data_IF_462783598818
#
_entry.id   IF_462783598818
#
_cell.length_a   1.000
_cell.length_b   1.000
_cell.length_c   1.000
_cell.angle_alpha   90.00
_cell.angle_beta   90.00
_cell.angle_gamma   90.00
#
_symmetry.space_group_name_H-M   'P 1'
#
loop_
_entity.id
_entity.type
_entity.pdbx_description
1 polymer ?
#
# COMPACT_ATOMS: atom_id res chain seq x y z
N UNK A 1 -13.73 -62.79 30.19
CA UNK A 1 -13.18 -61.17 30.09
C UNK A 1 -12.81 -60.79 28.67
N UNK A 2 -13.50 -60.00 27.73
CA UNK A 2 -13.20 -59.35 26.69
C UNK A 2 -13.20 -57.78 27.08
N UNK A 3 -11.41 -57.53 26.41
CA UNK A 3 -11.49 -55.71 26.68
C UNK A 3 -11.94 -55.01 25.64
N UNK A 4 -12.59 -54.03 25.93
CA UNK A 4 -13.35 -52.94 24.74
C UNK A 4 -12.02 -52.49 24.75
N UNK A 5 -10.88 -52.32 23.62
CA UNK A 5 -10.28 -51.39 23.45
C UNK A 5 -10.85 -50.73 22.72
N UNK A 6 -10.93 -48.87 23.93
CA UNK A 6 -11.59 -47.81 23.15
C UNK A 6 -10.19 -46.74 22.23
N UNK A 7 -10.28 -47.07 20.62
CA UNK A 7 -9.82 -45.99 20.27
C UNK A 7 -9.71 -44.90 20.76
N UNK A 8 -9.03 -43.45 20.69
CA UNK A 8 -9.30 -42.19 20.90
C UNK A 8 -8.83 -41.88 19.79
N UNK A 9 -9.84 -41.06 18.75
CA UNK A 9 -9.54 -40.38 17.57
C UNK A 9 -9.12 -39.40 18.14
N UNK A 10 -8.10 -38.92 18.10
CA UNK A 10 -7.11 -37.25 18.46
C UNK A 10 -7.44 -36.64 16.97
N UNK A 11 -8.55 -36.05 17.00
CA UNK A 11 -8.92 -35.12 16.36
C UNK A 11 -7.63 -33.93 15.60
N UNK A 12 -6.44 -34.10 15.19
CA UNK A 12 -5.72 -32.78 15.04
C UNK A 12 -6.29 -31.68 14.44
N UNK A 13 -6.40 -30.71 14.98
CA UNK A 13 -7.15 -29.37 14.68
C UNK A 13 -5.85 -28.80 13.97
N UNK A 14 -6.01 -29.00 12.32
CA UNK A 14 -5.46 -28.07 11.90
C UNK A 14 -5.59 -26.56 11.86
N UNK A 15 -4.57 -25.99 12.95
CA UNK A 15 -4.82 -24.86 12.76
C UNK A 15 -4.14 -23.78 11.62
N UNK A 16 -5.16 -23.15 11.03
CA UNK A 16 -5.03 -22.37 10.20
C UNK A 16 -4.27 -21.04 10.57
N UNK A 17 -3.14 -20.95 9.80
CA UNK A 17 -2.27 -19.80 10.21
C UNK A 17 -3.02 -18.22 9.54
N UNK A 18 -2.86 -17.46 10.64
CA UNK A 18 -4.02 -16.23 10.40
C UNK A 18 -3.48 -15.19 9.85
N UNK A 19 -2.20 -15.53 8.99
CA UNK A 19 -1.30 -14.60 7.93
C UNK A 19 -1.40 -15.68 6.97
N UNK A 20 -1.17 -15.25 5.26
CA UNK A 20 -1.40 -16.85 4.33
C UNK A 20 -0.41 -17.51 4.53
N UNK A 21 -0.50 -18.24 3.48
CA UNK A 21 0.96 -19.31 3.62
C UNK A 21 2.09 -18.95 2.71
N UNK A 22 3.34 -19.60 3.18
CA UNK A 22 4.12 -18.91 2.77
C UNK A 22 4.69 -17.24 2.83
N UNK A 23 3.28 -16.58 3.22
CA UNK A 23 4.07 -15.48 4.04
C UNK A 23 4.91 -15.53 5.64
N UNK A 24 5.45 -14.33 5.61
CA UNK A 24 6.61 -14.28 6.31
C UNK A 24 6.71 -12.83 7.07
N UNK A 25 6.87 -12.34 8.62
CA UNK A 25 6.77 -13.76 9.52
C UNK A 25 5.09 -13.87 9.67
N UNK A 26 5.14 -15.14 9.63
CA UNK A 26 4.18 -15.72 10.05
C UNK A 26 3.17 -16.03 11.44
N UNK A 27 1.98 -15.68 11.23
CA UNK A 27 1.62 -16.12 12.80
C UNK A 27 0.37 -17.16 12.59
N UNK A 28 0.14 -17.80 13.89
CA UNK A 28 -1.26 -18.33 13.93
C UNK A 28 -2.10 -17.76 14.74
N UNK A 29 -2.01 -16.48 15.47
CA UNK A 29 -2.66 -15.78 16.90
C UNK A 29 -3.33 -14.99 15.54
N UNK A 30 -5.15 -14.99 15.75
CA UNK A 30 -5.82 -13.97 14.99
C UNK A 30 -5.75 -12.83 15.48
N UNK A 31 -5.52 -11.57 14.74
CA UNK A 31 -5.92 -10.18 14.30
C UNK A 31 -6.97 -9.69 14.13
N UNK A 32 -8.44 -9.74 14.77
CA UNK A 32 -9.53 -9.14 14.59
C UNK A 32 -9.35 -7.48 13.64
N UNK A 33 -9.84 -7.69 12.44
CA UNK A 33 -10.04 -6.15 11.51
C UNK A 33 -11.12 -6.31 10.88
N UNK A 34 -11.53 -4.95 11.11
CA UNK A 34 -12.98 -4.98 10.54
C UNK A 34 -13.32 -3.61 10.12
N UNK A 35 -14.09 -3.35 8.86
CA UNK A 35 -14.05 -2.52 8.15
C UNK A 35 -15.61 -1.81 7.82
N UNK A 36 -15.92 -1.12 9.25
CA UNK A 36 -17.42 -0.28 9.38
C UNK A 36 -18.27 -1.43 9.35
N UNK A 37 -17.87 -2.71 10.39
CA UNK A 37 -18.82 -3.81 10.99
C UNK A 37 -18.42 -5.13 9.87
N UNK A 38 -18.15 -4.81 8.75
CA UNK A 38 -17.98 -5.81 7.76
C UNK A 38 -16.45 -6.85 8.09
N UNK A 39 -16.62 -7.99 8.63
CA UNK A 39 -15.42 -8.77 9.51
C UNK A 39 -14.12 -8.99 8.12
N UNK A 40 -12.89 -8.98 8.26
CA UNK A 40 -12.30 -9.14 7.14
C UNK A 40 -11.33 -10.61 8.03
N UNK A 41 -11.92 -11.97 8.24
CA UNK A 41 -11.25 -12.46 8.50
C UNK A 41 -10.68 -13.51 7.64
N UNK A 42 -9.47 -14.47 7.51
CA UNK A 42 -9.62 -15.87 7.09
C UNK A 42 -9.56 -16.03 5.41
N UNK A 43 -8.87 -14.71 5.03
CA UNK A 43 -9.27 -14.53 3.62
C UNK A 43 -10.37 -14.38 2.89
N UNK A 44 -10.84 -13.79 3.35
CA UNK A 44 -12.74 -13.55 2.73
C UNK A 44 -12.44 -12.46 2.06
N UNK A 45 -13.45 -12.37 1.13
CA UNK A 45 -13.16 -11.58 -0.23
C UNK A 45 -13.96 -10.22 0.21
N UNK A 46 -13.22 -8.92 0.31
CA UNK A 46 -13.73 -7.81 0.96
C UNK A 46 -14.44 -6.83 -0.60
N UNK A 47 -15.25 -6.68 -0.58
CA UNK A 47 -15.43 -5.34 -1.64
C UNK A 47 -14.41 -4.61 -1.59
N UNK A 48 -13.98 -3.83 -2.91
CA UNK A 48 -13.08 -2.81 -2.96
C UNK A 48 -13.88 -1.72 -1.85
N UNK A 49 -14.91 -0.87 -2.25
CA UNK A 49 -15.03 0.43 -1.58
C UNK A 49 -15.42 0.05 -0.52
N UNK A 50 -15.78 -0.89 0.37
CA UNK A 50 -15.80 -0.90 2.02
C UNK A 50 -14.74 -1.09 2.35
N UNK A 51 -13.40 -1.22 1.84
CA UNK A 51 -12.23 -1.50 2.19
C UNK A 51 -11.26 -0.26 2.16
N UNK A 52 -12.24 1.15 1.98
CA UNK A 52 -11.25 2.23 1.57
C UNK A 52 -10.69 3.45 2.62
N UNK A 53 -11.09 2.72 4.01
CA UNK A 53 -11.24 3.53 4.91
C UNK A 53 -10.28 3.01 6.45
N UNK A 54 -9.46 2.91 6.71
CA UNK A 54 -8.30 2.00 7.83
C UNK A 54 -9.46 1.39 8.74
N UNK A 55 -9.00 0.22 8.70
CA UNK A 55 -10.02 -0.48 9.59
C UNK A 55 -9.73 -0.46 11.10
N UNK A 56 -11.03 -0.72 11.85
CA UNK A 56 -10.65 -1.11 13.02
C UNK A 56 -10.13 -2.33 13.39
N UNK A 57 -9.14 -2.41 14.34
CA UNK A 57 -8.39 -3.46 14.35
C UNK A 57 -8.13 -3.67 15.79
N UNK A 58 -7.96 -5.03 16.59
CA UNK A 58 -8.37 -5.43 17.85
C UNK A 58 -8.07 -7.36 18.01
N UNK A 59 -7.88 -7.21 19.00
CA UNK A 59 -7.57 -8.61 19.50
C UNK A 59 -8.26 -9.14 20.42
N UNK A 60 -8.54 -10.86 20.66
CA UNK A 60 -9.48 -11.19 21.20
C UNK A 60 -8.86 -11.46 23.11
N UNK A 61 -7.62 -11.18 23.44
CA UNK A 61 -7.38 -11.02 24.62
C UNK A 61 -6.25 -9.65 24.72
N UNK A 62 -6.42 -8.91 25.73
CA UNK A 62 -5.77 -7.74 26.29
C UNK A 62 -4.49 -7.75 26.03
N UNK A 63 -3.61 -7.23 24.82
CA UNK A 63 -2.28 -7.20 24.64
C UNK A 63 -1.46 -5.94 25.83
N UNK A 64 0.04 -6.55 26.60
CA UNK A 64 0.31 -5.49 27.67
C UNK A 64 1.72 -4.88 27.09
N UNK A 65 1.45 -3.59 26.00
CA UNK A 65 2.38 -2.91 25.67
C UNK A 65 2.13 -2.11 24.57
N UNK A 66 2.89 -1.40 23.82
CA UNK A 66 3.46 -1.02 22.25
C UNK A 66 3.01 -1.85 21.10
N UNK A 67 2.42 -1.41 20.40
CA UNK A 67 2.17 -2.16 19.01
C UNK A 67 2.18 -1.62 17.61
N UNK A 68 2.51 -2.26 16.71
CA UNK A 68 3.05 -1.68 15.41
C UNK A 68 1.67 -2.08 14.42
N UNK A 69 1.00 -2.24 13.76
CA UNK A 69 0.03 -2.66 12.59
C UNK A 69 0.78 -2.26 11.43
N UNK A 70 0.98 -3.44 10.64
CA UNK A 70 1.90 -3.06 9.09
C UNK A 70 0.60 -3.42 8.51
N UNK A 71 0.18 -3.30 7.41
CA UNK A 71 -0.48 -3.88 6.42
C UNK A 71 -0.04 -3.58 5.19
N UNK A 72 0.08 -5.06 4.49
CA UNK A 72 0.79 -5.37 3.18
C UNK A 72 -0.39 -5.60 1.95
N UNK A 73 -0.24 -5.38 0.71
CA UNK A 73 -0.70 -6.07 -0.58
C UNK A 73 0.58 -7.69 -0.93
N UNK A 74 0.62 -8.68 -0.97
CA UNK A 74 1.71 -9.79 -1.61
C UNK A 74 1.41 -10.02 -2.53
N UNK A 75 0.53 -9.78 -3.59
CA UNK A 75 0.19 -10.15 -5.15
C UNK A 75 0.29 -8.84 -6.17
N UNK A 76 0.85 -7.96 -5.71
CA UNK A 76 1.43 -7.05 -6.77
C UNK A 76 1.64 -7.28 -8.11
N UNK A 77 0.97 -6.96 -9.27
CA UNK A 77 1.35 -7.60 -10.20
C UNK A 77 3.25 -7.37 -10.85
N UNK A 78 3.72 -8.05 -11.46
CA UNK A 78 4.94 -7.58 -11.85
C UNK A 78 4.83 -7.98 -13.60
N UNK A 79 5.59 -7.82 -13.90
CA UNK A 79 6.15 -8.00 -15.50
C UNK A 79 6.35 -9.17 -15.98
N UNK A 80 6.56 -9.96 -14.99
CA UNK A 80 6.73 -11.23 -15.24
C UNK A 80 6.20 -12.36 -14.19
N UNK A 81 4.68 -12.50 -14.85
CA UNK A 81 4.32 -13.42 -13.81
C UNK A 81 4.47 -14.75 -14.11
N UNK A 82 4.31 -15.41 -13.46
CA UNK A 82 3.30 -15.40 -11.95
C UNK A 82 4.07 -14.75 -10.92
N UNK A 83 5.19 -14.21 -10.81
CA UNK A 83 6.01 -13.43 -10.15
C UNK A 83 4.99 -12.21 -9.59
N UNK A 84 4.28 -11.97 -8.39
CA UNK A 84 3.99 -10.76 -7.81
C UNK A 84 5.08 -10.19 -6.81
N UNK A 85 4.47 -8.78 -6.54
CA UNK A 85 5.67 -7.77 -5.31
C UNK A 85 4.97 -7.97 -4.49
N UNK A 86 4.77 -6.61 -3.78
CA UNK A 86 4.33 -6.53 -2.26
C UNK A 86 4.17 -4.53 -2.55
N UNK A 87 3.37 -4.49 -1.67
CA UNK A 87 2.85 -2.66 -1.55
C UNK A 87 2.73 -2.83 0.32
N UNK A 88 2.97 -1.25 0.70
CA UNK A 88 2.77 -1.63 2.08
C UNK A 88 1.86 -0.14 2.12
N UNK A 89 0.64 -1.09 2.37
CA UNK A 89 -0.86 -0.65 2.36
C UNK A 89 -0.83 0.81 3.89
N UNK A 90 0.01 0.40 4.93
CA UNK A 90 -0.47 0.63 5.96
C UNK A 90 1.03 0.36 7.38
N UNK A 91 1.43 1.42 8.04
CA UNK A 91 2.26 1.19 8.97
C UNK A 91 1.57 2.14 10.36
N UNK A 92 0.96 1.96 11.51
CA UNK A 92 1.10 2.60 12.59
C UNK A 92 1.54 2.09 13.88
N UNK A 93 2.20 2.73 14.68
CA UNK A 93 3.13 2.09 15.42
C UNK A 93 2.36 2.88 16.86
N UNK A 94 2.37 3.12 18.19
CA UNK A 94 2.09 3.57 19.30
C UNK A 94 0.20 3.44 19.68
N UNK A 95 0.45 1.98 18.97
CA UNK A 95 -1.14 1.41 19.45
C UNK A 95 -0.95 0.28 20.46
N UNK A 96 -2.01 0.61 21.30
CA UNK A 96 -2.35 0.01 22.67
C UNK A 96 -3.26 -0.38 22.67
N UNK A 97 -3.92 -1.55 23.18
CA UNK A 97 -4.93 -2.97 23.54
C UNK A 97 -5.83 -1.41 24.72
N UNK A 98 -6.71 -1.63 24.50
CA UNK A 98 -8.23 -0.62 25.36
C UNK A 98 -8.10 -1.68 26.75
N UNK A 99 -7.84 -0.83 27.69
CA UNK A 99 -8.18 -1.98 28.92
C UNK A 99 -9.90 -1.89 28.93
N UNK A 100 -10.88 -2.08 28.56
CA UNK A 100 -11.97 -2.86 28.74
C UNK A 100 -11.86 -3.59 27.53
N UNK A 101 -12.50 -5.04 27.19
CA UNK A 101 -13.31 -5.40 26.33
C UNK A 101 -14.51 -4.62 25.81
N UNK A 102 -14.81 -4.59 24.34
CA UNK A 102 -16.05 -4.09 24.05
C UNK A 102 -16.54 -5.24 22.96
N UNK A 103 -18.01 -5.04 22.64
CA UNK A 103 -18.52 -5.93 21.52
C UNK A 103 -18.45 -5.73 20.37
N UNK A 104 -17.35 -6.09 19.61
CA UNK A 104 -17.88 -5.60 18.09
C UNK A 104 -18.56 -6.47 17.37
N UNK A 105 -19.62 -6.00 17.08
CA UNK A 105 -20.49 -6.03 16.38
C UNK A 105 -19.81 -6.59 14.38
N UNK A 106 -19.59 -7.59 14.10
CA UNK A 106 -19.59 -7.45 12.58
C UNK A 106 -20.13 -8.66 11.71
N UNK A 107 -20.33 -8.82 10.33
CA UNK A 107 -21.19 -9.92 9.73
C UNK A 107 -20.75 -11.48 10.18
N UNK A 108 -19.53 -11.26 10.69
CA UNK A 108 -18.70 -12.54 11.15
C UNK A 108 -19.47 -12.59 12.63
N UNK A 109 -20.59 -12.17 13.27
CA UNK A 109 -21.02 -12.26 14.41
C UNK A 109 -20.32 -11.08 15.47
N UNK A 110 -21.18 -10.90 16.68
CA UNK A 110 -20.62 -10.12 17.86
C UNK A 110 -19.52 -11.14 18.26
N UNK A 111 -18.27 -10.08 18.92
CA UNK A 111 -17.30 -10.66 19.47
C UNK A 111 -16.91 -9.78 20.45
N UNK A 112 -16.06 -10.15 21.50
CA UNK A 112 -15.97 -9.27 22.79
C UNK A 112 -14.31 -9.23 22.49
N UNK A 113 -13.68 -8.18 22.11
CA UNK A 113 -12.42 -7.94 21.46
C UNK A 113 -12.22 -6.30 22.56
N UNK A 114 -10.11 -6.39 22.85
CA UNK A 114 -9.85 -5.27 22.91
C UNK A 114 -9.17 -4.63 21.34
N UNK A 115 -9.71 -3.40 20.90
CA UNK A 115 -9.50 -2.54 20.09
C UNK A 115 -7.98 -1.99 20.20
N UNK A 116 -7.26 -1.87 19.49
CA UNK A 116 -6.13 -1.27 19.22
C UNK A 116 -6.00 0.11 19.21
N UNK A 117 -5.61 0.85 19.75
CA UNK A 117 -5.72 2.21 19.99
C UNK A 117 -4.84 3.22 19.82
N UNK A 118 -4.48 4.13 19.02
CA UNK A 118 -2.88 5.04 18.63
C UNK A 118 -3.66 5.93 20.30
N UNK A 119 -2.56 5.50 21.32
CA UNK A 119 -2.66 6.26 22.57
C UNK A 119 -1.27 7.45 22.75
N UNK A 120 -0.67 6.94 21.73
CA UNK A 120 0.51 8.10 21.91
C UNK A 120 0.41 8.87 20.68
N UNK A 121 -0.74 9.27 20.22
CA UNK A 121 -0.73 10.02 18.87
C UNK A 121 0.26 9.91 17.93
N UNK A 122 0.71 9.42 17.28
CA UNK A 122 2.09 8.69 17.09
C UNK A 122 1.62 8.81 15.39
N UNK A 123 2.26 9.91 14.53
CA UNK A 123 2.04 9.99 13.10
C UNK A 123 2.19 8.29 12.55
N UNK A 124 1.39 7.62 11.53
CA UNK A 124 1.39 6.63 11.25
C UNK A 124 2.88 6.45 9.79
N UNK A 125 3.84 5.94 10.22
CA UNK A 125 5.17 5.97 9.59
C UNK A 125 4.87 5.40 8.03
N UNK A 126 3.55 5.25 7.37
CA UNK A 126 2.96 4.80 6.32
C UNK A 126 1.69 5.09 6.09
N UNK A 127 1.01 6.33 6.31
CA UNK A 127 -0.33 6.23 5.90
C UNK A 127 -1.60 5.29 4.89
N UNK A 128 -2.70 5.24 6.05
CA UNK A 128 -3.00 3.95 5.20
C UNK A 128 -3.96 4.10 3.60
N UNK A 129 -3.54 3.18 2.72
CA UNK A 129 -3.86 3.90 1.73
C UNK A 129 -5.15 2.23 1.77
N UNK A 130 -5.47 2.42 0.92
CA UNK A 130 -7.49 1.01 0.43
C UNK A 130 -6.74 0.04 0.04
N UNK A 131 -6.94 -0.73 -0.21
CA UNK A 131 -7.15 -2.12 -1.51
C UNK A 131 -7.75 -1.03 -3.14
N UNK A 132 -7.06 -1.66 -3.97
CA UNK A 132 -7.28 -0.96 -5.18
C UNK A 132 -6.23 -1.85 -6.09
N UNK A 133 -6.60 -3.73 -6.40
CA UNK A 133 -6.13 -4.43 -6.93
C UNK A 133 -6.06 -3.69 -8.81
N UNK A 134 -4.97 -3.40 -9.50
CA UNK A 134 -5.68 -3.33 -11.03
C UNK A 134 -6.22 -4.65 -11.55
N UNK A 135 -6.91 -4.34 -13.08
CA UNK A 135 -7.63 -5.48 -13.67
C UNK A 135 -6.57 -6.17 -14.17
N UNK A 136 -5.35 -6.75 -13.73
CA UNK A 136 -4.43 -7.29 -14.13
C UNK A 136 -4.55 -8.73 -13.10
N UNK A 137 -3.51 -9.82 -13.63
CA UNK A 137 -3.66 -10.79 -12.94
C UNK A 137 -2.32 -10.95 -12.00
N UNK A 138 -2.54 -11.19 -10.74
CA UNK A 138 -3.64 -11.91 -10.12
C UNK A 138 -4.36 -11.07 -10.30
N UNK A 139 -5.56 -11.36 -10.56
CA UNK A 139 -7.52 -10.59 -9.96
C UNK A 139 -7.47 -10.16 -9.15
N UNK A 140 -7.25 -10.99 -8.15
CA UNK A 140 -7.38 -10.71 -6.60
C UNK A 140 -6.20 -10.74 -5.85
N UNK A 141 -5.92 -10.11 -4.78
CA UNK A 141 -4.96 -9.62 -4.02
C UNK A 141 -4.91 -9.67 -2.62
N UNK A 142 -4.48 -10.67 -1.92
CA UNK A 142 -4.01 -10.75 -0.47
C UNK A 142 -3.38 -9.68 0.63
N UNK A 143 -4.29 -9.01 1.38
CA UNK A 143 -4.02 -8.07 1.92
C UNK A 143 -3.75 -8.41 3.59
N UNK A 144 -2.46 -8.86 3.37
CA UNK A 144 -1.95 -9.06 5.18
C UNK A 144 -1.20 -8.64 5.92
N UNK A 145 -2.16 -8.84 7.46
CA UNK A 145 -2.10 -8.14 8.73
C UNK A 145 -0.83 -8.56 9.42
N UNK A 146 -0.17 -7.63 10.05
CA UNK A 146 0.63 -8.03 11.50
C UNK A 146 0.73 -7.05 12.33
N UNK A 147 0.49 -7.45 13.59
CA UNK A 147 0.66 -6.51 14.66
C UNK A 147 2.28 -7.08 15.61
N UNK A 148 2.86 -6.36 15.57
CA UNK A 148 4.48 -6.44 16.43
C UNK A 148 4.55 -5.75 17.69
N UNK A 149 4.85 -6.16 18.77
CA UNK A 149 5.40 -5.76 20.14
C UNK A 149 6.48 -4.72 19.54
N UNK A 150 6.73 -4.00 19.99
CA UNK A 150 7.32 -2.58 19.68
C UNK A 150 7.87 -1.80 21.05
N UNK A 151 7.16 -2.47 22.37
CA UNK A 151 7.51 -1.98 23.59
C UNK A 151 8.83 -1.88 23.85
N UNK A 152 9.50 -2.35 23.46
CA UNK A 152 11.31 -2.29 23.47
C UNK A 152 11.91 -1.87 22.71
N UNK A 153 11.55 -1.00 21.88
CA UNK A 153 12.14 -0.88 19.99
C UNK A 153 12.39 0.08 20.71
N UNK A 154 14.32 0.23 19.85
CA UNK A 154 14.75 1.43 20.58
C UNK A 154 14.46 2.04 19.50
N UNK A 155 15.35 3.72 19.88
CA UNK A 155 15.11 4.78 18.95
C UNK A 155 15.60 4.52 17.50
N UNK A 156 17.24 3.84 17.32
CA UNK A 156 17.60 3.16 16.09
C UNK A 156 16.88 2.49 15.41
N UNK A 157 16.07 1.22 16.07
CA UNK A 157 15.43 0.58 15.71
C UNK A 157 13.80 1.18 14.68
N UNK A 158 13.60 2.23 15.84
CA UNK A 158 12.19 2.94 15.05
C UNK A 158 12.69 3.98 14.25
N UNK A 159 13.72 4.32 13.83
CA UNK A 159 14.17 5.11 12.90
C UNK A 159 14.24 4.10 11.35
N UNK A 160 15.01 2.98 11.45
CA UNK A 160 15.34 1.92 10.91
C UNK A 160 13.32 1.54 10.10
N UNK A 161 12.65 1.19 10.99
CA UNK A 161 11.51 0.83 10.44
C UNK A 161 10.81 2.09 10.16
N UNK A 162 11.09 2.94 10.47
CA UNK A 162 10.23 4.49 9.64
C UNK A 162 11.00 4.40 8.12
N UNK A 163 12.16 4.21 7.54
CA UNK A 163 13.16 4.15 6.90
C UNK A 163 12.56 3.32 5.98
N UNK A 164 12.41 2.38 6.57
CA UNK A 164 11.91 1.09 5.50
C UNK A 164 10.20 1.79 5.13
N UNK A 165 9.41 2.07 5.73
CA UNK A 165 8.30 2.61 5.67
C UNK A 165 8.06 4.06 4.56
N UNK A 166 9.19 4.35 4.31
CA UNK A 166 9.13 5.46 3.26
C UNK A 166 9.17 4.60 1.44
N UNK A 167 10.07 3.62 1.50
CA UNK A 167 9.46 2.92 0.21
C UNK A 167 8.60 1.63 0.67
N UNK A 168 7.16 1.97 -0.11
CA UNK A 168 5.78 1.01 0.25
C UNK A 168 6.17 -0.02 -1.01
N UNK A 169 6.79 0.34 -2.35
CA UNK A 169 7.12 -0.74 -3.25
C UNK A 169 7.90 -1.91 -3.05
N UNK A 170 8.02 -3.37 -3.24
CA UNK A 170 8.92 -3.91 -2.73
C UNK A 170 9.18 -4.50 -1.33
N UNK A 171 7.86 -3.83 -0.35
CA UNK A 171 8.21 -4.04 0.89
C UNK A 171 8.50 -4.88 1.49
N UNK A 172 9.34 -5.37 2.23
CA UNK A 172 9.33 -6.76 2.80
C UNK A 172 9.29 -6.68 4.28
N UNK A 173 8.14 -7.33 4.65
CA UNK A 173 7.99 -7.43 6.11
C UNK A 173 8.83 -8.23 7.18
N UNK A 174 9.23 -8.73 7.00
CA UNK A 174 10.77 -9.20 7.96
C UNK A 174 11.49 -8.81 7.28
N UNK A 175 12.16 -8.30 6.61
CA UNK A 175 13.58 -7.70 6.31
C UNK A 175 13.22 -5.81 7.00
N UNK A 176 12.17 -5.52 7.15
CA UNK A 176 12.04 -4.26 8.18
C UNK A 176 12.00 -4.46 9.41
N UNK A 177 11.31 -5.78 9.44
CA UNK A 177 11.47 -6.15 11.48
C UNK A 177 12.69 -6.22 11.49
N UNK A 178 13.59 -7.08 11.05
CA UNK A 178 14.61 -7.34 11.10
C UNK A 178 15.79 -6.06 11.50
N UNK A 179 15.70 -4.87 10.61
CA UNK A 179 16.27 -3.78 10.60
C UNK A 179 15.91 -3.17 11.87
N UNK A 180 14.70 -3.50 12.11
CA UNK A 180 14.24 -2.91 13.59
C UNK A 180 14.33 -3.55 14.48
N UNK A 181 15.06 -4.42 14.54
CA UNK A 181 15.67 -5.91 15.81
C UNK A 181 14.00 -6.04 16.38
N UNK A 182 12.77 -6.23 15.68
CA UNK A 182 11.05 -7.14 15.89
C UNK A 182 11.11 -8.21 14.62
N UNK A 183 12.21 -9.06 14.49
CA UNK A 183 11.86 -10.15 13.98
C UNK A 183 10.99 -11.35 14.51
N UNK A 184 10.96 -11.24 15.36
CA UNK A 184 10.42 -12.36 16.54
C UNK A 184 9.38 -11.88 17.22
N UNK A 185 8.51 -10.63 17.22
CA UNK A 185 7.72 -9.63 17.66
C UNK A 185 6.55 -9.95 17.54
N UNK A 186 6.39 -10.53 16.19
CA UNK A 186 4.77 -10.49 16.02
C UNK A 186 4.05 -11.44 16.20
N UNK A 187 2.88 -10.68 16.95
CA UNK A 187 2.17 -11.13 17.85
C UNK A 187 0.61 -11.65 17.51
N UNK A 188 0.37 -11.18 16.52
CA UNK A 188 -0.71 -11.48 15.71
C UNK A 188 -1.02 -11.52 14.34
N UNK A 189 -1.41 -11.89 13.61
CA UNK A 189 -1.35 -11.51 11.94
C UNK A 189 -3.10 -11.75 11.56
N UNK A 190 -3.38 -11.21 10.39
CA UNK A 190 -4.92 -11.34 9.64
C UNK A 190 -4.59 -11.89 7.80
N UNK A 191 -5.55 -11.84 7.55
CA UNK A 191 -5.51 -11.39 5.78
C UNK A 191 -6.89 -11.73 5.40
N UNK A 192 -7.11 -10.85 4.44
CA UNK A 192 -8.17 -10.92 3.62
C UNK A 192 -7.90 -10.98 1.84
N UNK A 193 -8.98 -10.77 0.74
CA UNK A 193 -8.76 -10.46 -0.48
C UNK A 193 -9.52 -9.76 -0.66
N UNK A 194 -8.82 -8.58 -1.76
CA UNK A 194 -10.07 -7.84 -2.59
C UNK A 194 -10.13 -7.92 -4.07
N UNK A 195 -10.71 -8.54 -5.12
CA UNK A 195 -10.68 -8.50 -6.16
C UNK A 195 -11.16 -7.34 -6.97
N UNK A 196 -10.55 -7.66 -8.37
CA UNK A 196 -10.73 -6.68 -9.85
C UNK A 196 -10.68 -7.26 -10.80
N UNK A 197 -11.84 -8.17 -11.79
CA UNK A 197 -11.79 -8.76 -12.34
C UNK A 197 -11.77 -8.18 -13.74
N UNK A 198 -12.09 -6.88 -13.62
CA UNK A 198 -12.26 -6.17 -14.59
C UNK A 198 -13.52 -5.73 -15.39
N UNK A 199 -13.45 -4.68 -16.57
CA UNK A 199 -14.66 -4.77 -16.66
C UNK A 199 -15.33 -5.91 -17.60
N UNK A 200 -16.52 -5.93 -17.28
CA UNK A 200 -17.43 -7.10 -17.47
C UNK A 200 -17.35 -7.30 -19.21
N UNK A 201 -16.44 -7.92 -20.02
CA UNK A 201 -16.58 -7.62 -21.37
C UNK A 201 -17.92 -7.96 -21.94
N UNK A 202 -18.62 -7.48 -22.50
CA UNK A 202 -19.81 -7.58 -23.32
C UNK A 202 -19.39 -9.14 -24.58
N UNK A 203 -20.15 -10.03 -24.32
CA UNK A 203 -19.67 -11.54 -24.93
C UNK A 203 -18.38 -11.70 -25.32
N UNK A 204 -18.23 -12.90 -24.06
CA UNK A 204 -17.47 -14.09 -24.87
C UNK A 204 -18.61 -15.30 -23.97
N UNK A 205 -19.66 -15.72 -24.62
CA UNK A 205 -20.79 -16.61 -24.83
C UNK A 205 -19.71 -17.99 -24.08
N UNK A 206 -19.90 -18.89 -23.44
CA UNK A 206 -19.23 -19.92 -22.82
C UNK A 206 -20.05 -20.65 -24.22
N UNK A 207 -19.57 -21.61 -24.64
CA UNK A 207 -20.43 -22.46 -25.87
C UNK A 207 -21.17 -23.46 -24.79
N UNK A 208 -22.34 -22.86 -24.81
CA UNK A 208 -23.65 -24.10 -24.20
C UNK A 208 -23.48 -25.44 -25.19
N UNK A 209 -22.91 -26.42 -24.53
CA UNK A 209 -22.82 -27.77 -25.43
C UNK A 209 -24.55 -28.42 -25.46
N UNK A 210 -25.13 -27.90 -26.48
CA UNK A 210 -26.36 -28.25 -27.07
C UNK A 210 -26.72 -29.32 -27.32
N UNK A 211 -27.11 -30.62 -26.65
CA UNK A 211 -27.58 -31.55 -27.43
C UNK A 211 -28.81 -31.82 -28.53
N UNK A 212 -28.14 -32.59 -29.54
CA UNK A 212 -29.11 -33.23 -30.55
C UNK A 212 -30.81 -32.70 -30.16
N UNK A 213 -31.45 -32.56 -31.21
CA UNK A 213 -32.65 -32.35 -31.67
C UNK A 213 -33.17 -32.05 -33.44
N UNK A 214 -33.37 -33.03 -33.77
CA UNK A 214 -33.09 -33.04 -35.30
C UNK A 214 -34.72 -32.03 -35.85
N UNK A 215 -34.55 -31.67 -36.93
CA UNK A 215 -35.74 -31.69 -37.57
C UNK A 215 -35.46 -30.76 -38.63
N UNK A 216 -35.60 -31.01 -40.54
CA UNK A 216 -35.25 -31.07 -41.93
C UNK A 216 -36.21 -29.57 -42.07
N UNK A 217 -35.63 -28.91 -42.79
CA UNK A 217 -35.24 -28.49 -44.61
C UNK A 217 -35.17 -27.22 -44.91
N UNK A 218 -34.81 -27.08 -45.83
CA UNK A 218 -33.97 -26.17 -46.83
C UNK A 218 -34.84 -25.02 -46.89
N UNK A 219 -34.51 -23.79 -46.78
CA UNK A 219 -34.62 -22.54 -47.98
C UNK A 219 -33.51 -21.82 -48.24
N UNK A 220 -33.13 -20.95 -49.26
CA UNK A 220 -32.13 -20.22 -49.87
C UNK A 220 -31.93 -18.60 -48.83
N UNK A 221 -30.89 -18.10 -49.22
CA UNK A 221 -31.21 -16.68 -48.40
C UNK A 221 -31.65 -15.60 -49.35
N UNK A 222 -32.03 -14.66 -48.93
CA UNK A 222 -32.19 -13.56 -49.38
C UNK A 222 -31.42 -12.54 -49.08
N UNK A 223 -30.95 -11.49 -49.79
CA UNK A 223 -30.41 -10.22 -49.69
C UNK A 223 -30.25 -9.20 -48.72
N UNK A 224 -29.17 -8.48 -47.73
CA UNK A 224 -29.25 -7.59 -47.18
C UNK A 224 -29.93 -6.10 -47.77
N UNK A 225 -30.40 -5.10 -47.11
CA UNK A 225 -30.52 -3.49 -47.85
C UNK A 225 -29.22 -3.37 -46.39
N UNK A 226 -28.93 -2.73 -47.35
CA UNK A 226 -27.49 -1.32 -47.18
C UNK A 226 -28.35 -0.71 -45.92
N UNK A 227 -27.39 0.26 -44.81
CA UNK A 227 -27.67 0.81 -44.21
C UNK A 227 -27.82 2.20 -44.77
N UNK A 228 -28.50 3.31 -44.85
CA UNK A 228 -29.01 4.71 -45.63
C UNK A 228 -28.95 5.71 -44.13
N UNK A 229 -28.35 6.49 -44.33
CA UNK A 229 -27.99 7.88 -43.84
C UNK A 229 -27.52 8.09 -42.39
N UNK A 230 -26.15 8.24 -42.03
CA UNK A 230 -25.99 9.46 -40.78
C UNK A 230 -25.89 10.38 -41.55
N UNK A 231 -26.52 11.38 -40.88
CA UNK A 231 -26.24 12.94 -40.92
C UNK A 231 -25.28 13.21 -40.23
N UNK A 232 -24.17 13.75 -41.30
CA UNK A 232 -23.62 14.59 -41.17
C UNK A 232 -23.34 15.67 -40.01
N UNK A 233 -23.35 15.89 -38.61
CA UNK A 233 -23.29 16.88 -37.78
C UNK A 233 -22.46 18.20 -38.12
N UNK A 234 -22.54 19.23 -38.45
CA UNK A 234 -21.57 20.08 -38.93
C UNK A 234 -20.81 20.35 -37.30
N UNK A 235 -19.52 21.23 -37.31
CA UNK A 235 -18.98 21.49 -36.54
C UNK A 235 -19.53 22.38 -35.05
N UNK A 236 -19.14 21.89 -34.29
CA UNK A 236 -19.21 23.12 -32.89
C UNK A 236 -17.68 23.95 -32.91
N UNK A 237 -17.94 25.17 -32.82
CA UNK A 237 -17.18 26.22 -32.88
C UNK A 237 -16.70 26.08 -31.08
N UNK A 238 -15.20 25.98 -31.31
CA UNK A 238 -14.66 26.22 -29.98
C UNK A 238 -14.91 27.08 -28.93
N UNK A 239 -15.29 25.99 -27.63
CA UNK A 239 -15.80 27.11 -26.30
C UNK A 239 -14.57 28.23 -25.56
N UNK A 240 -15.24 29.69 -25.82
CA UNK A 240 -14.21 30.43 -25.07
C UNK A 240 -13.46 30.20 -23.65
N UNK A 241 -12.54 30.56 -23.25
CA UNK A 241 -11.83 29.95 -21.91
C UNK A 241 -12.20 29.98 -20.87
N UNK A 242 -12.17 29.01 -20.04
CA UNK A 242 -12.80 28.89 -18.78
C UNK A 242 -11.87 29.57 -17.55
N UNK A 243 -12.35 30.64 -17.38
CA UNK A 243 -11.93 31.56 -16.13
C UNK A 243 -11.86 30.65 -14.88
N UNK A 244 -11.27 30.63 -14.03
CA UNK A 244 -11.24 30.02 -12.95
C UNK A 244 -11.58 31.31 -11.79
N UNK A 245 -12.33 30.76 -10.90
CA UNK A 245 -13.50 31.30 -9.71
C UNK A 245 -12.05 31.71 -8.41
N UNK A 246 -12.28 33.00 -8.36
CA UNK A 246 -11.35 33.61 -7.34
C UNK A 246 -11.13 33.06 -6.15
N UNK A 247 -9.47 33.13 -5.44
CA UNK A 247 -9.52 32.34 -4.30
C UNK A 247 -8.48 31.03 -4.48
N UNK A 248 -8.50 30.68 -5.24
CA UNK A 248 -7.01 29.30 -5.04
C UNK A 248 -5.86 29.56 -6.00
N UNK A 249 -5.21 29.46 -4.43
CA UNK A 249 -3.61 29.92 -5.03
C UNK A 249 -3.19 28.41 -5.61
N UNK A 250 -2.39 28.36 -6.88
CA UNK A 250 -2.06 27.15 -7.75
C UNK A 250 -0.33 26.80 -7.44
N UNK A 251 -0.57 25.67 -6.83
CA UNK A 251 0.79 24.73 -6.08
C UNK A 251 2.07 24.82 -7.00
N UNK A 252 3.06 24.92 -6.10
CA UNK A 252 4.76 25.11 -6.93
C UNK A 252 4.53 23.96 -8.43
N UNK A 253 5.28 24.80 -9.41
CA UNK A 253 5.65 23.72 -10.36
C UNK A 253 4.63 23.23 -11.69
N UNK A 254 3.84 24.38 -11.27
CA UNK A 254 2.71 24.19 -13.22
C UNK A 254 3.11 25.34 -13.73
N UNK A 255 3.52 24.84 -15.23
CA UNK A 255 3.43 26.10 -16.27
C UNK A 255 2.35 26.23 -16.71
N UNK A 256 1.79 27.24 -17.35
CA UNK A 256 0.86 27.70 -17.92
C UNK A 256 1.04 27.77 -19.41
N UNK A 257 -0.02 26.80 -20.13
CA UNK A 257 0.07 26.85 -21.51
C UNK A 257 -0.20 28.11 -22.08
N UNK A 258 0.22 28.23 -23.64
CA UNK A 258 -0.02 29.35 -23.84
C UNK A 258 -1.54 29.95 -24.25
N UNK A 259 -1.89 31.06 -24.11
CA UNK A 259 -2.97 31.47 -24.47
C UNK A 259 -4.40 31.94 -23.11
N UNK A 260 -3.87 31.63 -21.99
CA UNK A 260 -4.61 32.54 -20.50
C UNK A 260 -4.09 33.70 -20.00
N UNK A 261 -5.15 34.22 -19.91
CA UNK A 261 -4.99 35.67 -19.17
C UNK A 261 -5.07 35.44 -18.00
N UNK A 262 -4.48 36.52 -17.00
CA UNK A 262 -4.86 36.44 -15.36
C UNK A 262 -5.70 37.66 -15.35
N UNK A 263 -6.90 38.07 -14.41
CA UNK A 263 -7.55 38.97 -13.96
C UNK A 263 -7.06 39.20 -13.35
N UNK A 264 -7.42 41.12 -13.07
CA UNK A 264 -6.74 41.85 -12.71
C UNK A 264 -6.29 41.52 -10.99
N UNK A 265 -5.28 41.72 -10.04
CA UNK A 265 -5.32 40.87 -8.80
C UNK A 265 -4.84 40.45 -8.01
N UNK A 266 -3.91 39.45 -9.13
CA UNK A 266 -3.09 38.23 -8.66
C UNK A 266 -1.75 38.10 -7.66
N UNK A 267 -1.06 38.59 -7.24
CA UNK A 267 0.48 38.49 -7.00
C UNK A 267 1.20 37.00 -7.10
N UNK A 268 2.09 37.10 -7.84
CA UNK A 268 3.22 35.42 -8.25
C UNK A 268 3.74 35.80 -7.30
N UNK A 269 4.01 34.44 -6.82
CA UNK A 269 5.30 34.21 -5.91
C UNK A 269 6.94 34.56 -6.41
N UNK A 270 7.78 34.62 -5.91
CA UNK A 270 9.04 34.95 -6.14
C UNK A 270 9.38 33.39 -6.57
N UNK A 271 9.86 33.56 -8.25
CA UNK A 271 10.71 32.16 -8.74
C UNK A 271 10.13 31.81 -9.89
N UNK A 272 8.78 32.59 -10.44
CA UNK A 272 8.36 32.15 -11.69
C UNK A 272 8.59 33.16 -13.06
N UNK A 273 9.10 32.49 -14.13
CA UNK A 273 9.43 33.50 -15.14
C UNK A 273 8.74 32.93 -16.37
N UNK A 274 8.05 33.53 -17.25
CA UNK A 274 7.18 33.42 -18.07
C UNK A 274 7.96 33.81 -19.69
N UNK A 275 7.93 32.84 -20.51
CA UNK A 275 8.97 32.39 -21.42
C UNK A 275 8.05 33.10 -23.04
N UNK A 276 9.32 34.40 -22.86
CA UNK A 276 8.95 35.45 -24.33
C UNK A 276 9.10 34.24 -25.44
N UNK A 277 8.06 34.99 -26.44
CA UNK A 277 8.10 34.38 -27.80
C UNK A 277 9.35 35.52 -28.40
N UNK A 278 10.49 34.64 -28.81
CA UNK A 278 11.22 34.47 -30.53
C UNK A 278 12.29 36.14 -30.33
N UNK A 279 13.91 35.55 -30.42
CA UNK A 279 14.42 36.02 -31.23
C UNK A 279 15.72 35.29 -31.85
N UNK A 280 15.77 34.44 -33.00
CA UNK A 280 16.87 34.37 -34.00
C UNK A 280 18.29 33.53 -33.12
N UNK A 281 18.58 32.56 -33.50
CA UNK A 281 19.86 32.20 -34.06
C UNK A 281 21.58 32.55 -33.60
N UNK A 282 21.91 31.67 -32.63
CA UNK A 282 23.37 31.35 -33.31
C UNK A 282 24.38 32.54 -33.65
N UNK A 283 25.98 31.95 -34.04
CA UNK A 283 26.91 30.60 -33.08
C UNK A 283 28.27 30.67 -32.64
N UNK A 284 28.95 29.42 -32.37
CA UNK A 284 30.21 29.82 -32.31
C UNK A 284 30.99 29.68 -31.60
N UNK A 285 31.77 28.47 -30.49
CA UNK A 285 32.98 27.84 -30.71
C UNK A 285 33.98 28.90 -29.37
N UNK A 286 34.88 28.54 -28.98
CA UNK A 286 36.29 27.24 -28.28
C UNK A 286 36.42 27.90 -27.18
N UNK A 287 36.89 26.61 -26.60
CA UNK A 287 38.24 26.38 -25.79
C UNK A 287 39.45 27.41 -25.25
N UNK A 288 39.78 27.42 -23.76
CA UNK A 288 41.25 27.63 -23.53
C UNK A 288 41.14 26.82 -21.78
N UNK A 289 42.30 26.22 -22.37
CA UNK A 289 42.84 25.41 -20.99
C UNK A 289 43.94 26.82 -19.91
N UNK A 290 44.85 25.72 -18.99
CA UNK A 290 45.69 26.56 -18.20
C UNK A 290 44.80 27.48 -16.80
N UNK A 291 45.36 27.07 -16.15
CA UNK A 291 46.83 27.06 -14.93
C UNK A 291 46.96 26.37 -13.71
N UNK A 292 47.95 26.24 -13.17
CA UNK A 292 47.85 25.35 -11.51
C UNK A 292 48.34 26.82 -10.87
N UNK A 293 47.50 26.95 -9.34
CA UNK A 293 48.60 27.57 -8.61
C UNK A 293 48.20 26.88 -7.11
N UNK A 294 49.48 26.31 -6.77
CA UNK A 294 50.09 25.83 -5.47
C UNK A 294 49.70 27.06 -4.31
N UNK A 295 49.31 27.29 -3.08
CA UNK A 295 49.66 27.83 -2.65
C UNK A 295 49.14 27.15 -0.55
N UNK A 296 50.36 27.19 -0.28
CA UNK A 296 50.60 26.85 0.84
C UNK A 296 50.19 27.49 1.77
N UNK A 297 49.88 26.48 3.37
CA UNK A 297 49.74 27.11 4.85
C UNK A 297 48.99 25.78 5.57
N UNK A 298 50.62 25.39 5.99
CA UNK A 298 50.82 24.95 7.68
C UNK A 298 50.03 25.13 8.61
N UNK A 299 49.32 25.05 9.30
CA UNK A 299 49.19 24.60 11.09
C UNK A 299 49.25 23.63 11.66
N UNK A 300 50.31 23.23 12.73
CA UNK A 300 50.75 22.10 13.43
C UNK A 300 49.65 22.41 14.87
N UNK A 301 49.72 20.81 15.56
CA UNK A 301 49.17 20.51 16.78
C UNK A 301 48.46 21.19 17.74
N UNK A 302 47.46 20.10 18.15
CA UNK A 302 48.22 19.94 19.96
C UNK A 302 47.22 18.28 19.79
N UNK A 303 48.10 17.87 20.52
CA UNK A 303 47.75 16.32 20.88
C UNK A 303 47.34 16.42 22.51
N UNK A 304 46.04 15.76 22.94
CA UNK A 304 45.42 15.38 24.21
C UNK A 304 45.27 14.25 24.18
N UNK A 305 46.02 13.27 25.02
CA UNK A 305 46.36 11.77 25.34
C UNK A 305 46.13 12.01 26.74
N UNK A 306 45.04 11.45 27.41
CA UNK A 306 45.05 11.34 28.39
C UNK A 306 44.62 9.87 29.13
N UNK A 307 45.84 9.08 29.23
CA UNK A 307 45.73 8.22 29.71
C UNK A 307 46.18 8.13 31.55
N UNK A 308 45.68 8.02 32.10
CA UNK A 308 45.81 7.65 33.66
C UNK A 308 45.25 6.14 34.32
N UNK A 309 45.97 4.88 34.63
CA UNK A 309 45.38 4.23 35.43
C UNK A 309 46.15 4.15 36.64
N UNK A 310 45.29 3.05 37.72
CA UNK A 310 45.75 2.58 38.99
C UNK A 310 44.81 1.64 38.56
N UNK A 311 45.10 0.26 39.03
CA UNK A 311 46.09 -1.17 39.93
C UNK A 311 45.95 -0.72 40.88
N UNK A 312 45.09 -1.44 42.03
CA UNK A 312 45.37 -1.97 43.36
C UNK A 312 45.15 -3.41 43.49
N UNK A 313 46.51 -3.86 44.60
CA UNK A 313 46.74 -5.40 44.19
C UNK A 313 46.38 -5.96 45.78
N UNK A 314 46.43 -6.95 45.78
CA UNK A 314 45.88 -7.90 46.83
C UNK A 314 45.42 -7.70 48.53
N UNK A 315 43.76 -8.62 48.27
CA UNK A 315 44.44 -9.45 49.34
C UNK A 315 42.93 -10.67 48.91
#
# INVERSE_FOLDING_TARGET
>A
MLSKAIAVLAAATLTSAATPNGFMPNSQTPLIVSYGGISALDGVNLPRDSSQVQPTVATEHQLKGQYAVIMVDIDVPTNQPPKTGTLLHWMQTGLMSSDTPVTLNTTAGPKKVYIMQNRMNAAALAPYIGPNPPAREPLSHRYTFVAVDHTTITQQGLMALSGAAQNRRDFNVMNGLMAAGLQDKVVAGNFFRVANPGPVGAGQGMPSGGARGNSTTPMQPMPMPTPSGTPTMPGMPGMPGMSMPPGMSMPPGMSMSPGMSMSPGMSMPPGMSMPMPGTTAAPSGPARAGALSLGSGLRLVSVGLCLVGSLVVLL
#
